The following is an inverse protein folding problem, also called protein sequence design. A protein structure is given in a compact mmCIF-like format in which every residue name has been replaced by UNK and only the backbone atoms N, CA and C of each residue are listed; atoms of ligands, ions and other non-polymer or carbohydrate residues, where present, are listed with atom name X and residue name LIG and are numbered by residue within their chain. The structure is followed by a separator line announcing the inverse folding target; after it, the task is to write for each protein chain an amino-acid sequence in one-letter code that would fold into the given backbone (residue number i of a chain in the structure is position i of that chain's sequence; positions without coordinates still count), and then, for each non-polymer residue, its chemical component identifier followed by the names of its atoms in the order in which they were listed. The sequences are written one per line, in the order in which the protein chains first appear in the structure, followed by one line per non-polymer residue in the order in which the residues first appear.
data_IF_042859642148
#
_entry.id   IF_042859642148
#
_cell.length_a   1.000
_cell.length_b   1.000
_cell.length_c   1.000
_cell.angle_alpha   90.00
_cell.angle_beta   90.00
_cell.angle_gamma   90.00
#
_symmetry.space_group_name_H-M   'P 1'
#
loop_
_entity.id
_entity.type
_entity.pdbx_description
1 polymer ?
#
# COMPACT_ATOMS: atom_id res chain seq x y z
N UNK A 1 -6.50 -13.54 -13.54
CA UNK A 1 -4.78 -12.63 -13.23
C UNK A 1 -5.45 -13.37 -11.79
N UNK A 2 -4.06 -14.27 -11.39
CA UNK A 2 -3.49 -14.36 -9.90
C UNK A 2 -2.76 -13.53 -9.18
N UNK A 3 -3.27 -12.74 -8.02
CA UNK A 3 -2.22 -12.00 -7.37
C UNK A 3 -1.62 -12.76 -6.44
N UNK A 4 -0.41 -12.54 -6.34
CA UNK A 4 0.53 -13.29 -5.18
C UNK A 4 -0.02 -13.21 -3.88
N UNK A 5 -0.23 -13.99 -2.87
CA UNK A 5 -0.40 -14.32 -1.37
C UNK A 5 0.63 -12.51 -0.77
N UNK A 6 -0.30 -12.12 0.50
CA UNK A 6 0.27 -10.53 1.26
C UNK A 6 1.50 -11.42 2.04
N UNK A 7 1.25 -12.16 2.40
CA UNK A 7 2.95 -12.47 3.20
C UNK A 7 3.81 -13.00 2.02
N UNK A 8 3.87 -13.59 0.54
CA UNK A 8 5.07 -13.66 -0.19
C UNK A 8 5.30 -12.42 -0.69
N UNK A 9 4.27 -11.06 -0.70
CA UNK A 9 4.30 -10.07 -1.16
C UNK A 9 5.17 -9.46 -0.14
N UNK A 10 4.51 -9.70 1.24
CA UNK A 10 5.66 -8.93 2.58
C UNK A 10 6.71 -9.24 2.58
N UNK A 11 6.87 -10.42 2.20
CA UNK A 11 8.99 -11.25 2.23
C UNK A 11 9.65 -10.55 1.36
N UNK A 12 8.60 -10.34 0.22
CA UNK A 12 9.51 -9.57 -1.37
C UNK A 12 9.89 -8.31 -0.89
N UNK A 13 8.79 -7.54 0.10
CA UNK A 13 9.20 -6.08 -0.06
C UNK A 13 10.28 -6.21 1.35
N UNK A 14 10.21 -6.88 2.73
CA UNK A 14 11.34 -6.70 3.55
C UNK A 14 12.63 -6.89 3.34
N UNK A 15 12.80 -7.85 1.96
CA UNK A 15 13.99 -8.12 1.51
C UNK A 15 14.76 -7.45 0.54
N UNK A 16 13.69 -6.39 0.44
CA UNK A 16 14.07 -5.12 -0.75
C UNK A 16 14.07 -5.69 -2.36
N UNK A 17 13.16 -6.69 -2.42
CA UNK A 17 13.06 -7.04 -3.72
C UNK A 17 12.36 -6.34 -4.56
N UNK A 18 11.30 -5.63 -3.94
CA UNK A 18 10.06 -5.13 -4.62
C UNK A 18 9.93 -3.42 -3.70
N UNK A 19 9.76 -2.76 -4.35
CA UNK A 19 9.29 -0.87 -3.62
C UNK A 19 8.01 -1.16 -2.84
N UNK A 20 8.04 -0.08 -2.50
CA UNK A 20 6.87 0.06 -1.57
C UNK A 20 5.82 0.48 -2.35
N UNK A 21 5.80 1.32 -3.54
CA UNK A 21 4.80 1.31 -4.83
C UNK A 21 4.59 -0.32 -4.98
N UNK A 22 5.63 -0.76 -5.24
CA UNK A 22 4.53 -2.44 -5.69
C UNK A 22 4.27 -2.92 -5.06
N UNK A 23 4.56 -2.72 -3.80
CA UNK A 23 3.88 -3.81 -2.50
C UNK A 23 2.55 -3.52 -2.60
N UNK A 24 1.89 -2.11 -2.66
CA UNK A 24 1.45 -1.50 -2.14
C UNK A 24 -0.18 -1.96 -3.94
N UNK A 25 0.70 -1.84 -4.63
CA UNK A 25 -0.30 -1.54 -6.16
C UNK A 25 -0.53 -3.47 -6.56
N UNK A 26 0.34 -4.13 -5.77
CA UNK A 26 0.33 -5.73 -6.27
C UNK A 26 -0.73 -6.36 -5.30
N UNK A 27 -0.86 -5.96 -4.48
CA UNK A 27 -2.05 -6.46 -3.36
C UNK A 27 -3.30 -6.75 -4.08
N UNK A 28 -3.88 -5.83 -4.77
CA UNK A 28 -5.08 -6.04 -5.44
C UNK A 28 -5.64 -4.59 -6.29
N UNK A 29 -6.19 -5.20 -7.47
CA UNK A 29 -7.15 -4.08 -7.87
C UNK A 29 -7.51 -2.25 -7.07
N UNK A 30 -8.60 -3.24 -5.70
CA UNK A 30 -8.89 -2.14 -4.82
C UNK A 30 -7.99 -1.05 -4.56
N UNK A 31 -6.71 -1.80 -3.71
CA UNK A 31 -6.19 -1.47 -3.07
C UNK A 31 -4.94 -0.03 -4.26
N UNK A 32 -5.07 -0.85 -5.61
CA UNK A 32 -4.56 -0.03 -5.91
C UNK A 32 -5.75 1.62 -6.50
N UNK A 33 -6.59 1.20 -6.79
CA UNK A 33 -7.91 2.42 -6.75
C UNK A 33 -7.50 3.02 -5.53
N UNK A 34 -7.44 3.17 -4.95
CA UNK A 34 -7.39 3.46 -2.83
C UNK A 34 -6.03 4.24 -3.05
N UNK A 35 -4.83 3.61 -3.42
CA UNK A 35 -3.48 4.65 -3.59
C UNK A 35 -3.76 5.69 -4.56
N UNK A 36 -4.25 5.20 -5.65
CA UNK A 36 -4.65 6.33 -6.59
C UNK A 36 -5.22 7.76 -5.84
N UNK A 37 -6.41 7.61 -5.34
CA UNK A 37 -7.02 8.20 -4.96
C UNK A 37 -6.68 8.71 -3.91
N UNK A 38 -6.23 8.47 -2.75
CA UNK A 38 -5.00 8.82 -1.94
C UNK A 38 -4.14 9.58 -2.29
N UNK A 39 -3.31 9.39 -3.26
CA UNK A 39 -2.43 10.03 -3.91
C UNK A 39 -2.83 11.09 -4.09
N UNK A 40 -3.96 11.57 -5.31
CA UNK A 40 -4.63 12.22 -5.67
C UNK A 40 -5.30 13.46 -4.92
N UNK A 41 -6.01 12.96 -3.90
CA UNK A 41 -5.89 13.42 -2.33
C UNK A 41 -5.26 14.37 -1.91
N UNK A 42 -4.81 14.12 -1.71
CA UNK A 42 -3.05 14.73 -1.01
C UNK A 42 -2.24 15.30 -1.89
N UNK A 43 -2.29 15.36 -2.94
CA UNK A 43 -1.12 15.84 -3.54
C UNK A 43 0.51 15.18 -4.07
N UNK A 44 0.15 13.71 -4.00
CA UNK A 44 1.18 13.36 -3.77
C UNK A 44 1.80 12.66 -4.96
N UNK A 45 3.16 12.13 -5.63
CA UNK A 45 3.34 11.27 -6.42
C UNK A 45 3.30 9.74 -6.41
N UNK A 46 2.54 8.86 -6.60
CA UNK A 46 2.11 7.82 -6.73
C UNK A 46 2.76 7.02 -7.07
N UNK A 47 4.18 7.31 -7.87
CA UNK A 47 5.63 6.80 -8.09
C UNK A 47 6.46 6.97 -7.42
N UNK A 48 6.18 7.27 -6.12
CA UNK A 48 6.98 7.83 -4.76
C UNK A 48 6.77 6.68 -3.64
N UNK A 49 7.87 6.09 -3.07
CA UNK A 49 8.12 5.10 -2.28
C UNK A 49 7.70 6.32 -1.17
N UNK A 50 7.78 6.65 -0.69
CA UNK A 50 7.98 8.20 0.44
C UNK A 50 6.13 7.89 0.61
N UNK A 51 5.53 8.31 -0.81
CA UNK A 51 3.76 8.30 -1.19
C UNK A 51 3.42 6.96 -0.76
N UNK A 52 4.14 5.88 -1.29
CA UNK A 52 3.21 4.45 -0.53
C UNK A 52 3.34 4.64 1.08
N UNK A 53 4.55 4.54 1.15
CA UNK A 53 4.71 4.11 2.98
C UNK A 53 4.09 4.97 3.56
N UNK A 54 3.81 6.36 3.47
CA UNK A 54 2.21 6.88 3.78
C UNK A 54 1.53 6.27 3.87
N UNK A 55 0.43 6.01 2.60
CA UNK A 55 -0.46 5.24 2.16
C UNK A 55 -0.56 3.90 3.31
N UNK A 56 0.23 3.42 3.11
CA UNK A 56 0.72 2.13 3.99
C UNK A 56 0.29 2.40 5.86
N UNK A 57 0.88 3.54 6.34
CA UNK A 57 0.62 4.17 7.52
C UNK A 57 -0.69 4.57 8.26
N UNK A 58 -1.34 5.41 6.81
CA UNK A 58 -2.84 5.68 6.93
C UNK A 58 -3.83 4.80 7.08
N UNK A 59 -3.62 3.65 6.58
CA UNK A 59 -4.19 2.42 6.59
C UNK A 59 -4.05 1.43 7.56
N UNK A 60 -3.30 1.85 8.33
CA UNK A 60 -2.54 1.27 9.54
C UNK A 60 -4.01 1.71 10.57
N UNK A 61 -3.09 2.75 10.41
CA UNK A 61 -4.44 3.75 11.47
C UNK A 61 -5.72 3.64 11.18
N UNK A 62 -6.30 3.65 10.10
CA UNK A 62 -7.65 3.10 9.82
C UNK A 62 -8.27 2.20 10.43
N UNK A 63 -7.27 1.13 10.58
CA UNK A 63 -7.42 -0.38 11.56
C UNK A 63 -7.45 -0.22 12.17
N UNK A 64 -6.74 0.44 12.63
CA UNK A 64 -6.04 0.57 14.59
C UNK A 64 -7.31 0.91 15.36
N UNK A 65 -8.19 2.29 14.43
CA UNK A 65 -9.04 3.01 14.78
C UNK A 65 -10.11 2.05 14.92
N UNK A 66 -10.67 0.91 13.54
CA UNK A 66 -11.28 -0.05 13.66
C UNK A 66 -12.01 -1.10 14.81
N UNK A 67 -10.70 -1.23 14.89
CA UNK A 67 -10.16 -2.59 16.33
C UNK A 67 -10.18 -1.14 18.04
N UNK A 68 -9.75 -0.51 17.85
CA UNK A 68 -10.02 0.15 18.96
C UNK A 68 -11.46 0.49 19.86
N UNK A 69 -12.18 0.17 19.45
CA UNK A 69 -13.59 0.39 20.19
C UNK A 69 -14.15 -0.85 20.71
#
# INVERSE_FOLDING_TARGET
MTYPDYDTLREQYDAGNISAVDFVIQQSDEMTDDYNRFCKDEGLDPNSDETAKSFMDFREDLFEESISN
#
